data_IF_996691739280
#
_entry.id   IF_996691739280
#
_cell.length_a   1.000
_cell.length_b   1.000
_cell.length_c   1.000
_cell.angle_alpha   90.00
_cell.angle_beta   90.00
_cell.angle_gamma   90.00
#
_symmetry.space_group_name_H-M   'P 1'
#
loop_
_entity.id
_entity.type
_entity.pdbx_description
1 polymer ?
#
# COMPACT_ATOMS: atom_id res chain seq x y z
N UNK A 1 -23.33 -43.08 49.88
CA UNK A 1 -23.88 -43.13 48.47
C UNK A 1 -23.32 -41.39 48.25
N UNK A 2 -22.23 -40.82 47.82
CA UNK A 2 -22.20 -39.46 47.55
C UNK A 2 -22.72 -39.02 46.17
N UNK A 3 -23.55 -38.04 46.47
CA UNK A 3 -24.43 -37.25 45.29
C UNK A 3 -23.45 -36.07 44.99
N UNK A 4 -22.51 -36.07 44.14
CA UNK A 4 -21.90 -34.71 43.58
C UNK A 4 -23.50 -34.09 42.62
N UNK A 5 -23.49 -33.41 43.61
CA UNK A 5 -24.28 -31.99 42.97
C UNK A 5 -23.93 -31.19 41.51
N UNK A 6 -24.78 -31.09 40.46
CA UNK A 6 -24.36 -31.00 39.45
C UNK A 6 -23.98 -29.09 39.77
N UNK A 7 -23.42 -28.87 39.25
CA UNK A 7 -23.24 -27.57 39.58
C UNK A 7 -23.26 -26.38 38.64
N UNK A 8 -24.43 -25.49 38.52
CA UNK A 8 -24.75 -24.56 37.66
C UNK A 8 -23.51 -23.61 36.56
N UNK A 9 -23.68 -24.45 35.52
CA UNK A 9 -22.99 -24.23 34.25
C UNK A 9 -23.32 -23.37 33.13
N UNK A 10 -24.04 -22.17 33.44
CA UNK A 10 -24.37 -21.30 32.70
C UNK A 10 -23.13 -20.14 32.26
N UNK A 11 -22.06 -20.36 33.11
CA UNK A 11 -21.04 -19.60 32.93
C UNK A 11 -20.35 -19.63 31.56
N UNK A 12 -20.14 -20.95 31.38
CA UNK A 12 -19.23 -21.57 30.32
C UNK A 12 -20.24 -21.22 28.84
N UNK A 13 -21.56 -21.09 29.33
CA UNK A 13 -22.02 -20.64 27.56
C UNK A 13 -22.10 -19.44 26.93
N UNK A 14 -22.29 -18.44 28.50
CA UNK A 14 -22.17 -17.06 28.26
C UNK A 14 -20.53 -17.08 27.05
N UNK A 15 -19.21 -17.39 27.81
CA UNK A 15 -18.12 -17.30 27.45
C UNK A 15 -17.62 -17.77 26.25
N UNK A 16 -18.70 -18.78 25.93
CA UNK A 16 -18.33 -19.40 24.42
C UNK A 16 -18.84 -18.37 23.30
N UNK A 17 -20.11 -18.08 23.77
CA UNK A 17 -20.38 -16.98 22.60
C UNK A 17 -19.62 -15.71 22.67
N UNK A 18 -19.52 -15.10 23.77
CA UNK A 18 -18.49 -13.52 23.78
C UNK A 18 -17.35 -14.28 22.83
N UNK A 19 -16.35 -15.21 22.59
CA UNK A 19 -15.34 -15.97 22.01
C UNK A 19 -15.84 -16.35 20.51
N UNK A 20 -17.25 -16.73 20.07
CA UNK A 20 -17.77 -16.65 18.95
C UNK A 20 -17.61 -15.22 18.29
N UNK A 21 -18.42 -14.25 19.24
CA UNK A 21 -18.30 -12.71 18.05
C UNK A 21 -17.48 -11.95 18.18
N UNK A 22 -16.17 -12.13 18.80
CA UNK A 22 -14.62 -11.77 18.80
C UNK A 22 -13.94 -12.46 17.57
N UNK A 23 -14.52 -14.02 17.56
CA UNK A 23 -13.48 -14.74 15.97
C UNK A 23 -14.01 -13.93 14.54
N UNK A 24 -15.61 -14.01 14.66
CA UNK A 24 -16.32 -13.59 13.43
C UNK A 24 -15.59 -12.19 13.25
N UNK A 25 -15.59 -10.99 14.31
CA UNK A 25 -15.52 -10.01 13.77
C UNK A 25 -14.14 -9.51 13.28
N UNK A 26 -12.86 -10.53 13.61
CA UNK A 26 -11.14 -10.89 13.44
C UNK A 26 -10.93 -11.10 11.67
N UNK A 27 -12.41 -11.90 11.62
CA UNK A 27 -12.77 -12.60 10.49
C UNK A 27 -13.21 -11.65 9.12
N UNK A 28 -14.14 -10.63 9.59
CA UNK A 28 -14.56 -9.44 8.67
C UNK A 28 -13.75 -8.69 8.57
N UNK A 29 -13.13 -8.24 9.39
CA UNK A 29 -11.56 -7.20 9.49
C UNK A 29 -10.56 -7.65 8.69
N UNK A 30 -10.41 -9.31 8.51
CA UNK A 30 -9.39 -9.42 7.48
C UNK A 30 -9.83 -9.35 6.12
N UNK A 31 -10.92 -9.52 5.84
CA UNK A 31 -11.50 -9.42 4.91
C UNK A 31 -11.69 -8.39 3.85
N UNK A 32 -12.25 -6.88 5.26
CA UNK A 32 -12.04 -5.55 4.50
C UNK A 32 -10.38 -5.11 4.20
N UNK A 33 -9.73 -5.78 5.11
CA UNK A 33 -8.19 -5.25 4.56
C UNK A 33 -7.56 -5.59 3.42
N UNK A 34 -7.80 -6.66 3.38
CA UNK A 34 -7.40 -7.37 1.67
C UNK A 34 -8.15 -6.40 0.53
N UNK A 35 -9.33 -5.97 0.78
CA UNK A 35 -10.41 -5.74 -0.08
C UNK A 35 -9.70 -4.24 -0.55
N UNK A 36 -9.39 -3.54 0.39
CA UNK A 36 -8.60 -2.01 0.92
C UNK A 36 -7.26 -2.72 0.15
N UNK A 37 -6.52 -3.01 0.97
CA UNK A 37 -5.20 -3.10 0.15
C UNK A 37 -5.34 -3.71 -1.85
N UNK A 38 -5.87 -4.25 -2.13
CA UNK A 38 -6.01 -4.67 -3.08
C UNK A 38 -6.40 -3.68 -3.95
N UNK A 39 -6.96 -2.72 -3.61
CA UNK A 39 -7.59 -1.43 -3.80
C UNK A 39 -6.54 -0.37 -4.14
N UNK A 40 -5.65 0.12 -3.11
CA UNK A 40 -4.81 0.84 -2.68
C UNK A 40 -3.61 0.41 -3.78
N UNK A 41 -3.35 -0.99 -3.87
CA UNK A 41 -2.44 -1.65 -4.87
C UNK A 41 -2.44 -1.14 -6.65
N UNK A 42 -4.02 -1.13 -6.59
CA UNK A 42 -4.23 -0.83 -8.06
C UNK A 42 -4.61 0.39 -8.42
N UNK A 43 -4.37 0.91 -7.23
CA UNK A 43 -4.04 2.64 -7.67
C UNK A 43 -2.70 2.69 -8.27
N UNK A 44 -1.84 2.46 -7.32
CA UNK A 44 -0.59 2.08 -7.55
C UNK A 44 0.02 1.96 -8.82
N UNK A 45 -0.55 1.10 -9.67
CA UNK A 45 -0.24 -0.20 -10.57
C UNK A 45 -0.92 1.40 -12.03
N UNK A 46 -2.24 1.94 -11.08
CA UNK A 46 -2.05 2.92 -12.77
C UNK A 46 -1.83 3.79 -12.39
N UNK A 47 -0.59 4.46 -11.87
CA UNK A 47 0.58 5.64 -12.23
C UNK A 47 1.61 4.55 -12.91
N UNK A 48 1.44 3.22 -13.77
CA UNK A 48 2.14 2.81 -14.88
C UNK A 48 2.92 3.87 -15.88
N UNK A 49 3.67 3.95 -16.05
CA UNK A 49 4.57 4.86 -17.04
C UNK A 49 3.19 5.21 -18.48
N UNK A 50 2.61 6.28 -18.48
CA UNK A 50 1.88 6.27 -19.45
C UNK A 50 3.16 6.17 -20.65
N UNK A 51 1.97 5.31 -21.46
CA UNK A 51 2.60 5.04 -22.74
C UNK A 51 3.05 6.13 -23.63
N UNK A 52 2.02 7.35 -23.28
CA UNK A 52 2.33 8.64 -23.66
C UNK A 52 3.39 9.66 -23.77
N UNK A 53 3.73 9.15 -22.53
CA UNK A 53 4.88 9.80 -21.85
C UNK A 53 6.66 8.87 -22.47
N UNK A 54 6.16 7.79 -22.63
CA UNK A 54 7.25 6.82 -23.43
C UNK A 54 7.80 7.20 -24.59
N UNK A 55 6.25 7.58 -25.84
CA UNK A 55 6.46 7.61 -27.08
C UNK A 55 7.52 9.47 -26.74
N UNK A 56 6.81 10.22 -26.06
CA UNK A 56 7.40 11.93 -26.06
C UNK A 56 8.97 11.67 -25.67
N UNK A 57 9.07 10.72 -24.71
CA UNK A 57 10.54 10.73 -24.41
C UNK A 57 11.18 9.87 -25.32
N UNK A 58 10.83 9.09 -26.57
CA UNK A 58 11.74 8.69 -27.06
C UNK A 58 12.01 9.57 -28.66
N UNK A 59 10.84 10.61 -29.16
CA UNK A 59 10.98 11.21 -29.73
C UNK A 59 11.96 12.32 -29.30
N UNK A 60 11.86 12.92 -28.37
CA UNK A 60 12.84 13.82 -27.55
C UNK A 60 14.43 12.99 -27.25
N UNK A 61 14.65 11.95 -27.07
CA UNK A 61 16.11 10.92 -27.61
C UNK A 61 16.30 11.26 -29.24
N UNK A 62 15.26 10.91 -29.93
CA UNK A 62 15.65 10.55 -31.72
C UNK A 62 15.71 11.94 -32.01
N UNK A 63 15.01 12.98 -31.82
CA UNK A 63 15.45 14.68 -31.94
C UNK A 63 16.46 15.19 -31.54
N UNK A 64 17.55 14.09 -31.10
CA UNK A 64 18.36 15.05 -29.88
C UNK A 64 18.38 16.07 -29.22
N UNK A 65 17.04 16.36 -28.35
CA UNK A 65 16.75 17.37 -27.98
C UNK A 65 17.72 17.70 -26.46
N UNK A 66 17.78 16.82 -25.66
CA UNK A 66 18.56 15.80 -24.64
C UNK A 66 20.57 16.54 -24.68
N UNK A 67 20.68 16.77 -25.61
CA UNK A 67 21.81 16.97 -26.59
C UNK A 67 22.02 18.37 -26.63
N UNK A 68 20.94 19.77 -26.67
CA UNK A 68 21.21 20.37 -26.78
C UNK A 68 21.64 21.68 -25.92
N UNK A 69 22.71 22.28 -25.54
CA UNK A 69 23.74 22.76 -24.49
C UNK A 69 22.79 23.61 -23.38
N UNK A 70 21.59 24.05 -24.09
CA UNK A 70 20.60 24.56 -23.04
C UNK A 70 19.92 24.02 -22.18
N UNK A 71 19.89 22.52 -22.53
CA UNK A 71 19.10 21.44 -21.49
C UNK A 71 20.53 20.89 -20.44
N UNK A 72 22.06 20.62 -20.73
CA UNK A 72 22.82 20.03 -20.70
C UNK A 72 23.77 21.08 -19.45
N UNK A 73 22.79 22.45 -19.29
CA UNK A 73 23.22 23.89 -18.44
C UNK A 73 21.98 23.88 -17.37
N UNK A 74 21.02 23.43 -17.80
CA UNK A 74 20.16 23.24 -16.93
C UNK A 74 20.33 21.99 -15.78
N UNK A 75 20.36 21.00 -16.29
CA UNK A 75 21.25 19.79 -16.09
C UNK A 75 22.09 19.93 -15.16
N UNK A 76 22.98 20.38 -15.52
CA UNK A 76 24.29 20.84 -14.67
C UNK A 76 23.78 21.42 -13.23
N UNK A 77 23.75 22.71 -13.49
CA UNK A 77 22.88 24.01 -12.56
C UNK A 77 21.79 23.24 -11.26
N UNK A 78 21.43 22.22 -11.99
CA UNK A 78 20.36 21.75 -10.83
C UNK A 78 21.14 20.71 -9.82
N UNK A 79 22.12 20.04 -10.61
CA UNK A 79 22.89 18.82 -10.40
C UNK A 79 24.11 19.30 -9.00
N UNK A 80 24.67 20.68 -9.56
CA UNK A 80 25.14 21.66 -8.45
C UNK A 80 24.68 22.12 -7.13
N UNK A 81 23.23 22.62 -7.69
CA UNK A 81 22.21 23.26 -6.57
C UNK A 81 22.01 21.70 -5.15
N UNK A 82 21.90 20.77 -6.08
CA UNK A 82 21.84 19.68 -5.43
C UNK A 82 22.90 19.13 -4.44
N UNK A 83 23.85 19.05 -4.73
CA UNK A 83 25.19 18.94 -4.06
C UNK A 83 25.52 20.23 -2.80
N UNK A 84 25.25 21.49 -3.34
CA UNK A 84 25.37 22.59 -2.23
C UNK A 84 24.34 22.42 -1.86
N UNK A 85 23.08 21.89 -1.49
CA UNK A 85 22.50 21.70 -0.30
C UNK A 85 22.02 21.06 0.96
N UNK A 86 22.95 19.72 0.23
CA UNK A 86 23.47 18.86 0.94
C UNK A 86 25.05 18.70 2.19
N UNK A 87 25.00 19.97 1.74
CA UNK A 87 26.17 20.53 3.34
C UNK A 87 25.24 21.67 3.83
#
# INVERSE_FOLDING_TARGET
>A
MDIRGVGNNYSRYTELYKKQEQASSRQTQQKTDKLELSDAAKKLKSEGVDAKLLNDVKTKIDSGYYNRDEVINKVADEIIKKFADEN
#
